data_IF_777273636716
#
_entry.id   IF_777273636716
#
_cell.length_a   1.000
_cell.length_b   1.000
_cell.length_c   1.000
_cell.angle_alpha   90.00
_cell.angle_beta   90.00
_cell.angle_gamma   90.00
#
_symmetry.space_group_name_H-M   'P 1'
#
loop_
_entity.id
_entity.type
_entity.pdbx_description
1 polymer ?
#
# COMPACT_ATOMS: atom_id res chain seq x y z
N UNK A 1 4.58 42.55 -6.24
CA UNK A 1 4.41 42.08 -4.68
C UNK A 1 4.96 40.70 -4.78
N UNK A 2 6.59 40.15 -5.05
CA UNK A 2 7.61 41.15 -4.22
C UNK A 2 7.50 39.91 -3.36
N UNK A 3 8.59 38.59 -3.31
CA UNK A 3 9.72 39.01 -2.28
C UNK A 3 9.95 37.36 -2.86
N UNK A 4 11.03 36.98 -3.74
CA UNK A 4 12.67 36.91 -3.79
C UNK A 4 13.61 37.09 -2.53
N UNK A 5 13.90 36.45 -2.17
CA UNK A 5 15.78 36.25 -1.76
C UNK A 5 15.97 35.45 -0.96
N UNK A 6 17.12 34.66 -0.73
CA UNK A 6 18.38 35.18 -1.48
C UNK A 6 18.89 33.19 -1.81
N UNK A 7 19.78 33.79 -2.54
CA UNK A 7 21.11 33.12 -2.96
C UNK A 7 22.42 33.41 -2.21
N UNK A 8 23.66 32.41 -2.50
CA UNK A 8 25.13 32.55 -2.82
C UNK A 8 25.24 32.62 -1.24
N UNK A 9 26.51 31.95 -0.71
CA UNK A 9 28.01 31.74 -1.47
C UNK A 9 28.55 30.15 -0.87
N UNK A 10 29.14 30.02 -2.02
CA UNK A 10 30.06 28.70 -2.27
C UNK A 10 31.46 28.95 -1.27
N UNK A 11 32.00 27.97 -0.97
CA UNK A 11 33.48 27.79 -0.83
C UNK A 11 33.59 26.50 -0.42
N UNK A 12 34.84 25.06 -1.39
CA UNK A 12 35.35 24.50 -0.86
C UNK A 12 36.53 24.23 -0.58
N UNK A 13 36.80 23.67 0.05
CA UNK A 13 38.61 22.62 0.14
C UNK A 13 38.98 21.52 1.63
N UNK A 14 38.72 20.78 1.42
CA UNK A 14 39.94 19.43 2.30
C UNK A 14 41.56 20.03 1.97
N UNK A 15 42.47 18.91 2.54
CA UNK A 15 42.26 18.45 3.73
C UNK A 15 43.84 18.72 4.18
N UNK A 16 44.12 18.27 5.49
CA UNK A 16 45.30 17.33 6.03
C UNK A 16 45.60 17.67 7.65
N UNK A 17 45.98 16.32 8.36
CA UNK A 17 46.06 16.32 9.49
C UNK A 17 46.56 17.01 10.30
N UNK A 18 46.69 16.63 12.02
CA UNK A 18 47.30 16.73 12.99
C UNK A 18 47.39 15.94 14.01
N UNK A 19 48.05 15.12 14.20
CA UNK A 19 48.73 14.42 15.36
C UNK A 19 48.16 14.15 16.63
N UNK A 20 47.65 12.53 17.15
CA UNK A 20 47.69 12.28 18.83
C UNK A 20 48.52 13.14 19.77
N UNK A 21 47.80 13.35 20.53
CA UNK A 21 48.30 13.70 21.88
C UNK A 21 47.05 13.11 22.92
N UNK A 22 47.31 11.57 23.42
CA UNK A 22 46.40 10.96 24.40
C UNK A 22 46.89 11.38 26.11
N UNK A 23 46.41 12.37 26.40
CA UNK A 23 46.51 12.96 27.86
C UNK A 23 45.51 11.84 28.66
N UNK A 24 45.74 11.10 29.60
CA UNK A 24 45.22 10.39 30.39
C UNK A 24 44.65 11.03 31.85
N UNK A 25 43.93 11.83 31.88
CA UNK A 25 43.01 12.88 32.75
C UNK A 25 42.63 11.91 33.40
N UNK A 26 42.81 11.43 34.99
CA UNK A 26 41.67 10.29 35.56
C UNK A 26 41.13 11.66 36.06
N UNK A 27 39.98 11.62 35.82
CA UNK A 27 38.82 12.52 36.27
C UNK A 27 38.14 11.76 38.03
N UNK A 28 38.11 12.40 39.04
CA UNK A 28 37.26 11.34 39.89
C UNK A 28 35.84 11.14 39.66
N UNK A 29 35.16 10.22 39.71
CA UNK A 29 33.80 10.15 39.71
C UNK A 29 33.02 11.02 40.61
N UNK A 30 33.17 12.16 40.12
CA UNK A 30 32.05 12.92 40.64
C UNK A 30 30.54 12.55 40.48
N UNK A 31 29.90 11.94 41.67
CA UNK A 31 28.80 11.64 41.39
C UNK A 31 27.89 12.95 41.32
N UNK A 32 27.76 12.86 39.47
CA UNK A 32 26.47 14.05 39.48
C UNK A 32 25.22 13.43 40.13
N UNK A 33 24.46 13.98 40.50
CA UNK A 33 22.99 14.23 40.63
C UNK A 33 22.35 13.77 39.33
N UNK A 34 21.65 12.56 39.34
CA UNK A 34 21.10 11.85 37.85
C UNK A 34 20.15 13.31 38.13
N UNK A 35 20.14 14.26 36.46
CA UNK A 35 19.29 15.21 36.27
C UNK A 35 17.87 14.08 36.61
N UNK A 36 17.24 14.84 37.70
CA UNK A 36 15.62 13.46 37.94
C UNK A 36 14.95 13.90 36.48
N UNK A 37 14.58 12.72 36.03
CA UNK A 37 13.78 12.39 35.00
C UNK A 37 12.26 13.11 35.33
N UNK A 38 12.50 14.08 34.43
CA UNK A 38 10.91 14.94 34.72
C UNK A 38 10.25 13.56 33.89
N UNK A 39 9.31 13.39 35.56
CA UNK A 39 8.23 12.20 35.44
C UNK A 39 7.37 13.56 34.42
N UNK A 40 7.05 12.33 33.21
CA UNK A 40 5.98 13.05 32.06
C UNK A 40 4.85 13.37 32.74
N UNK A 41 4.29 14.26 33.09
CA UNK A 41 2.94 14.10 34.00
C UNK A 41 1.81 13.25 33.03
N UNK A 42 1.37 12.18 33.20
CA UNK A 42 0.73 11.31 32.55
C UNK A 42 -0.87 12.16 33.01
N UNK A 43 -0.86 12.76 31.85
CA UNK A 43 -2.22 14.11 31.92
C UNK A 43 -3.04 12.62 31.22
N UNK A 44 -3.87 12.65 32.55
CA UNK A 44 -5.45 11.66 32.59
C UNK A 44 -5.94 11.85 30.80
N UNK A 45 -6.16 11.21 30.08
CA UNK A 45 -6.85 11.35 29.14
C UNK A 45 -8.37 11.38 29.15
N UNK A 46 -8.71 12.72 29.83
CA UNK A 46 -10.36 12.77 30.50
C UNK A 46 -11.39 12.31 28.99
N UNK A 47 -11.93 11.76 29.73
CA UNK A 47 -13.34 11.09 28.95
C UNK A 47 -13.54 12.29 28.33
N UNK A 48 -13.83 13.05 27.23
CA UNK A 48 -14.70 13.91 26.91
C UNK A 48 -16.06 14.09 27.00
N UNK A 49 -16.60 15.16 27.60
CA UNK A 49 -18.09 15.05 28.08
C UNK A 49 -19.27 14.50 26.76
N UNK A 50 -19.88 13.44 26.72
CA UNK A 50 -20.75 13.04 26.13
C UNK A 50 -21.72 14.22 25.36
N UNK A 51 -22.02 14.59 24.06
CA UNK A 51 -22.41 15.33 22.82
C UNK A 51 -23.29 16.11 23.21
N UNK A 52 -23.90 16.65 23.81
CA UNK A 52 -25.28 17.18 24.51
C UNK A 52 -26.34 16.63 23.67
N UNK A 53 -26.35 16.70 21.73
CA UNK A 53 -27.16 16.13 20.91
C UNK A 53 -26.54 14.99 20.31
N UNK A 54 -27.49 13.91 20.56
CA UNK A 54 -27.69 12.67 19.61
C UNK A 54 -28.21 13.21 18.45
N UNK A 55 -27.80 12.67 17.17
CA UNK A 55 -28.18 12.55 16.06
C UNK A 55 -29.98 11.35 16.54
N UNK A 56 -31.44 11.69 16.43
CA UNK A 56 -32.39 11.27 17.04
C UNK A 56 -33.14 10.98 15.92
N UNK A 57 -34.40 10.83 16.03
CA UNK A 57 -35.35 9.86 15.09
C UNK A 57 -35.02 9.50 13.46
N UNK A 58 -35.70 10.09 12.94
CA UNK A 58 -35.14 9.67 11.26
C UNK A 58 -33.97 9.84 11.28
N UNK A 59 -33.15 11.08 11.13
CA UNK A 59 -31.82 11.30 10.88
C UNK A 59 -30.72 10.46 11.33
N UNK A 60 -31.10 10.09 12.82
CA UNK A 60 -30.34 9.37 13.38
C UNK A 60 -30.53 7.74 12.75
N UNK A 61 -31.41 7.34 12.72
CA UNK A 61 -31.48 6.01 11.97
C UNK A 61 -31.09 6.06 10.78
N UNK A 62 -30.66 7.05 9.88
CA UNK A 62 -29.99 6.89 8.63
C UNK A 62 -28.63 7.04 9.01
N UNK A 63 -27.91 7.31 9.43
CA UNK A 63 -26.67 7.31 9.69
C UNK A 63 -26.68 5.94 10.43
N UNK A 64 -27.21 5.45 10.98
CA UNK A 64 -26.93 3.86 11.38
C UNK A 64 -26.87 2.53 10.42
N UNK A 65 -28.41 2.95 10.00
CA UNK A 65 -28.15 1.91 8.40
C UNK A 65 -27.06 2.51 7.79
N UNK A 66 -26.49 3.76 7.30
CA UNK A 66 -25.59 4.20 6.36
C UNK A 66 -24.02 3.28 6.97
N UNK A 67 -23.72 3.59 8.21
CA UNK A 67 -22.98 2.76 8.92
C UNK A 67 -22.55 1.44 8.75
N UNK A 68 -23.83 0.71 8.78
CA UNK A 68 -24.33 -0.64 9.29
C UNK A 68 -23.66 -1.46 7.35
N UNK A 69 -23.85 -0.75 6.42
CA UNK A 69 -24.02 -0.93 4.69
C UNK A 69 -22.48 -0.90 4.68
N UNK A 70 -21.64 0.62 5.18
CA UNK A 70 -19.98 0.71 5.33
C UNK A 70 -19.57 -0.77 6.06
N UNK A 71 -20.09 -1.32 7.14
CA UNK A 71 -19.05 -1.77 7.87
C UNK A 71 -19.36 -3.40 6.93
N UNK A 72 -20.12 -3.62 6.25
CA UNK A 72 -20.51 -4.81 4.91
C UNK A 72 -19.42 -4.32 3.98
N UNK A 73 -18.80 -3.16 3.68
CA UNK A 73 -18.61 -2.59 2.20
C UNK A 73 -19.50 -2.59 1.30
N UNK A 74 -21.00 -2.11 1.57
CA UNK A 74 -21.11 -1.79 0.66
C UNK A 74 -21.52 -0.17 0.02
N UNK A 75 -21.06 0.42 -0.29
CA UNK A 75 -20.73 1.91 -0.72
C UNK A 75 -22.18 2.23 -1.07
N UNK A 76 -22.76 1.63 -2.21
CA UNK A 76 -24.09 2.32 -2.59
C UNK A 76 -24.76 2.36 -1.91
N UNK A 77 -24.96 1.38 -1.27
CA UNK A 77 -25.96 1.11 -0.36
C UNK A 77 -25.92 1.65 1.04
N UNK A 78 -24.62 2.31 1.54
CA UNK A 78 -24.45 3.15 2.86
C UNK A 78 -24.35 4.56 2.37
N UNK A 79 -23.93 5.27 1.10
CA UNK A 79 -24.41 6.53 0.35
C UNK A 79 -25.75 6.49 -0.35
N UNK A 80 -27.00 5.74 0.08
CA UNK A 80 -27.98 5.97 -0.72
C UNK A 80 -28.53 5.74 0.98
N UNK A 81 -27.88 5.47 1.91
CA UNK A 81 -28.86 5.51 3.08
C UNK A 81 -28.60 7.06 3.95
N UNK A 82 -27.67 7.87 3.45
CA UNK A 82 -27.34 9.32 4.35
C UNK A 82 -28.43 10.15 3.97
N UNK A 83 -28.76 10.69 4.82
CA UNK A 83 -30.01 11.84 4.97
C UNK A 83 -29.61 12.61 3.83
N UNK A 84 -30.84 12.90 3.24
CA UNK A 84 -30.24 14.23 1.85
C UNK A 84 -29.58 15.49 2.18
N UNK A 85 -29.87 15.74 3.84
CA UNK A 85 -29.31 16.96 4.42
C UNK A 85 -27.30 16.64 4.91
N UNK A 86 -27.05 15.34 4.09
CA UNK A 86 -25.95 14.76 4.61
C UNK A 86 -24.65 15.84 3.54
N UNK A 87 -23.49 16.36 4.61
CA UNK A 87 -22.62 16.74 3.90
C UNK A 87 -21.42 16.41 3.24
N UNK A 88 -20.35 16.70 2.74
CA UNK A 88 -19.39 16.40 1.89
C UNK A 88 -18.90 15.56 3.02
N UNK A 89 -17.74 15.91 4.28
CA UNK A 89 -17.36 14.95 5.42
C UNK A 89 -18.22 14.19 6.00
N UNK A 90 -19.64 13.78 5.92
CA UNK A 90 -20.23 12.67 6.58
C UNK A 90 -20.54 11.62 5.20
N UNK A 91 -20.39 12.30 4.08
CA UNK A 91 -20.14 11.19 3.09
C UNK A 91 -19.02 10.67 3.11
N UNK A 92 -17.82 11.27 2.92
CA UNK A 92 -16.24 11.07 3.09
C UNK A 92 -16.53 10.17 4.26
N UNK A 93 -16.46 10.29 5.25
CA UNK A 93 -16.61 9.71 6.55
C UNK A 93 -16.86 7.85 6.20
N UNK A 94 -18.38 8.06 5.26
CA UNK A 94 -19.24 6.31 5.18
C UNK A 94 -18.33 5.85 4.39
N UNK A 95 -17.97 6.51 3.02
CA UNK A 95 -17.01 5.99 1.92
C UNK A 95 -15.91 5.58 2.44
N UNK A 96 -14.97 5.92 3.03
CA UNK A 96 -14.10 5.77 3.90
C UNK A 96 -13.82 4.45 4.81
N UNK A 97 -15.18 4.38 5.48
CA UNK A 97 -15.75 3.09 6.70
C UNK A 97 -15.70 2.29 5.37
N UNK A 98 -16.30 2.61 4.32
CA UNK A 98 -16.91 1.04 3.71
C UNK A 98 -15.37 0.76 2.52
N UNK A 99 -14.49 2.09 2.78
CA UNK A 99 -13.50 1.21 1.63
C UNK A 99 -12.67 0.46 2.62
N UNK A 100 -12.26 1.09 4.00
CA UNK A 100 -11.17 0.02 4.87
C UNK A 100 -12.33 -1.38 5.39
N UNK A 101 -13.10 -1.03 5.15
CA UNK A 101 -14.14 -2.31 5.38
C UNK A 101 -14.31 -3.68 4.43
N UNK A 102 -13.45 -3.11 3.24
CA UNK A 102 -13.03 -3.58 1.93
C UNK A 102 -14.25 -3.50 0.60
N UNK A 103 -15.09 -2.64 0.76
CA UNK A 103 -15.69 -1.90 -0.17
C UNK A 103 -14.67 -1.56 -1.25
N UNK A 104 -15.50 -1.19 -2.70
CA UNK A 104 -14.80 -1.14 -3.62
C UNK A 104 -15.84 0.08 -4.63
N UNK A 105 -15.47 0.78 -5.16
CA UNK A 105 -16.29 1.57 -6.53
C UNK A 105 -15.65 1.13 -7.39
N UNK A 106 -15.34 1.93 -8.38
CA UNK A 106 -14.73 2.11 -9.49
C UNK A 106 -13.24 2.89 -9.26
N UNK A 107 -12.80 2.28 -10.38
CA UNK A 107 -11.27 2.70 -10.66
C UNK A 107 -11.39 4.28 -10.26
N UNK A 108 -12.25 4.99 -10.87
CA UNK A 108 -12.01 6.67 -11.04
C UNK A 108 -12.71 7.20 -9.49
N UNK A 109 -14.04 6.42 -8.96
CA UNK A 109 -14.12 7.32 -7.86
C UNK A 109 -13.27 6.93 -6.33
N UNK A 110 -12.16 5.66 -6.42
CA UNK A 110 -11.66 5.11 -5.68
C UNK A 110 -10.21 6.20 -5.79
N UNK A 111 -9.80 6.16 -6.89
CA UNK A 111 -8.74 7.14 -7.24
C UNK A 111 -9.18 8.87 -7.00
N UNK A 112 -10.20 9.11 -7.12
CA UNK A 112 -10.29 10.39 -6.94
C UNK A 112 -10.52 10.66 -5.32
N UNK A 113 -11.02 9.39 -4.31
CA UNK A 113 -11.05 9.46 -3.18
C UNK A 113 -9.52 9.37 -2.14
N UNK A 114 -8.49 9.09 -3.12
CA UNK A 114 -7.51 8.80 -2.11
C UNK A 114 -6.69 9.97 -2.48
N UNK A 115 -6.84 10.69 -3.80
CA UNK A 115 -5.79 12.04 -3.85
C UNK A 115 -6.69 13.08 -3.24
N UNK A 116 -8.00 13.30 -3.07
CA UNK A 116 -8.53 14.26 -1.80
C UNK A 116 -8.27 14.11 -0.70
N UNK A 117 -8.11 13.00 -0.04
CA UNK A 117 -7.45 12.42 1.29
C UNK A 117 -7.01 11.47 1.51
N UNK A 118 -5.29 12.08 0.98
CA UNK A 118 -4.41 10.89 0.64
C UNK A 118 -3.87 11.28 2.06
N UNK A 119 -4.33 12.21 3.46
CA UNK A 119 -3.63 12.33 4.93
C UNK A 119 -4.70 11.41 5.72
N UNK A 120 -5.69 11.35 5.48
CA UNK A 120 -6.77 10.20 6.11
C UNK A 120 -5.89 8.59 6.39
N UNK A 121 -6.63 8.83 7.93
CA UNK A 121 -6.13 7.25 8.05
C UNK A 121 -5.94 6.10 7.36
N UNK A 122 -4.93 5.48 7.70
CA UNK A 122 -4.77 4.41 6.32
C UNK A 122 -4.38 4.15 5.10
N UNK A 123 -3.38 5.17 4.92
CA UNK A 123 -3.50 5.43 3.54
C UNK A 123 -2.89 4.49 2.64
N UNK A 124 -2.58 3.13 2.89
CA UNK A 124 -1.82 2.44 2.03
C UNK A 124 -3.37 1.40 1.83
N UNK A 125 -4.08 1.47 2.93
CA UNK A 125 -5.45 0.41 2.53
C UNK A 125 -6.11 1.06 1.59
N UNK A 126 -6.37 2.92 1.65
CA UNK A 126 -6.21 3.61 0.70
C UNK A 126 -6.06 2.98 -0.97
N UNK A 127 -4.94 2.87 -0.96
CA UNK A 127 -3.87 2.92 -2.31
C UNK A 127 -4.15 1.22 -2.70
N UNK A 128 -4.08 0.65 -1.40
CA UNK A 128 -4.33 -0.90 -2.13
C UNK A 128 -6.14 -0.82 -2.94
N UNK A 129 -6.96 -0.31 -1.96
CA UNK A 129 -8.19 -0.21 -2.11
C UNK A 129 -8.18 0.28 -3.77
N UNK A 130 -7.76 1.10 -4.19
CA UNK A 130 -7.81 1.60 -5.50
C UNK A 130 -6.96 0.55 -6.41
N UNK A 131 -6.28 0.02 -6.37
CA UNK A 131 -5.30 -0.92 -6.79
C UNK A 131 -6.19 -2.15 -7.16
N UNK A 132 -7.01 -3.02 -6.16
CA UNK A 132 -8.35 -3.84 -6.76
C UNK A 132 -9.23 -3.49 -6.81
N UNK A 133 -9.48 -1.84 -7.52
CA UNK A 133 -10.30 -1.81 -8.42
C UNK A 133 -9.85 -1.64 -10.57
N UNK A 134 -8.84 -1.81 -10.32
CA UNK A 134 -8.58 -2.38 -11.70
C UNK A 134 -8.45 -3.35 -12.22
N UNK A 135 -9.61 -3.43 -13.54
CA UNK A 135 -10.21 -4.54 -14.49
C UNK A 135 -9.20 -4.36 -15.85
N UNK A 136 -9.72 -5.50 -16.78
CA UNK A 136 -9.28 -5.24 -17.85
C UNK A 136 -9.69 -4.01 -19.35
N UNK A 137 -10.79 -3.53 -18.65
CA UNK A 137 -11.72 -2.17 -19.32
C UNK A 137 -11.01 -0.82 -19.09
N UNK A 138 -10.24 -1.04 -17.29
CA UNK A 138 -9.53 0.43 -16.99
C UNK A 138 -8.67 0.69 -18.17
N UNK A 139 -8.77 2.33 -18.25
CA UNK A 139 -7.65 2.61 -19.71
C UNK A 139 -5.90 2.66 -19.02
N UNK A 140 -4.86 1.85 -20.18
CA UNK A 140 -4.12 1.90 -19.69
C UNK A 140 -3.17 3.61 -19.55
N UNK A 141 -3.82 4.49 -20.05
CA UNK A 141 -3.54 5.89 -19.71
C UNK A 141 -3.45 6.06 -18.58
N UNK A 142 -4.72 5.90 -17.45
CA UNK A 142 -5.11 5.99 -15.81
C UNK A 142 -4.30 5.48 -15.16
N UNK A 143 -3.93 3.53 -15.91
CA UNK A 143 -2.68 3.15 -15.01
C UNK A 143 -1.71 3.40 -14.98
N UNK A 144 -1.29 3.64 -16.09
CA UNK A 144 0.54 4.68 -15.54
C UNK A 144 0.06 5.66 -15.16
N UNK A 145 -0.68 6.62 -15.34
CA UNK A 145 -0.78 7.93 -14.55
C UNK A 145 -0.74 7.45 -13.07
N UNK A 146 -1.39 6.56 -12.89
CA UNK A 146 -1.69 6.28 -11.05
C UNK A 146 -0.17 5.56 -10.54
N UNK A 147 0.13 4.79 -11.24
CA UNK A 147 1.11 3.76 -10.56
C UNK A 147 3.02 4.87 -11.02
N UNK A 148 2.89 5.67 -11.46
CA UNK A 148 3.67 6.71 -11.94
C UNK A 148 3.65 7.66 -10.76
N UNK A 149 2.85 8.05 -9.65
CA UNK A 149 2.83 8.74 -8.84
C UNK A 149 2.51 7.72 -7.30
N UNK A 150 2.38 6.20 -7.35
CA UNK A 150 2.07 6.03 -6.49
C UNK A 150 2.67 4.33 -6.75
N UNK A 151 3.41 3.69 -6.72
CA UNK A 151 4.05 2.95 -6.38
C UNK A 151 3.45 1.31 -6.09
N UNK A 152 3.50 0.27 -7.00
CA UNK A 152 2.69 -0.87 -6.91
C UNK A 152 2.84 -1.56 -5.32
N UNK A 153 1.78 -1.82 -4.65
CA UNK A 153 1.65 -2.24 -3.30
C UNK A 153 1.36 -3.86 -3.37
N UNK A 154 0.65 -4.14 -3.92
CA UNK A 154 0.30 -5.89 -4.40
C UNK A 154 0.86 -6.16 -5.92
N UNK A 155 0.67 -7.73 -5.75
CA UNK A 155 1.45 -8.17 -6.90
C UNK A 155 0.34 -8.34 -8.33
N UNK A 156 -0.69 -8.08 -7.92
CA UNK A 156 -1.91 -7.49 -9.14
C UNK A 156 -1.26 -6.17 -9.36
N UNK A 157 -1.15 -5.08 -8.47
CA UNK A 157 -1.07 -4.57 -9.22
C UNK A 157 0.35 -4.03 -10.35
N UNK A 158 1.71 -4.94 -9.98
CA UNK A 158 2.29 -5.09 -10.59
C UNK A 158 2.42 -5.23 -12.30
N UNK A 159 1.27 -6.67 -12.24
CA UNK A 159 1.04 -7.19 -13.13
C UNK A 159 0.19 -5.96 -14.26
N UNK A 160 -0.71 -5.68 -13.50
CA UNK A 160 -1.76 -4.65 -14.34
C UNK A 160 -0.84 -3.03 -14.79
N UNK A 161 0.59 -3.30 -13.94
CA UNK A 161 1.00 -1.66 -14.65
C UNK A 161 2.32 -1.59 -16.07
N UNK A 162 2.74 -3.43 -15.63
CA UNK A 162 3.52 -4.05 -16.34
C UNK A 162 2.92 -4.55 -17.67
N UNK A 163 1.40 -4.88 -17.54
CA UNK A 163 0.63 -5.20 -18.82
C UNK A 163 0.80 -3.13 -19.22
N UNK A 164 -0.17 -2.55 -18.67
CA UNK A 164 0.40 -0.92 -19.34
C UNK A 164 1.39 -0.37 -19.99
N UNK A 165 2.47 -0.44 -19.22
CA UNK A 165 3.90 -0.60 -19.55
C UNK A 165 4.26 -0.95 -21.21
N UNK A 166 4.23 -2.05 -21.37
CA UNK A 166 3.96 -3.08 -22.11
C UNK A 166 3.70 -2.72 -23.40
N UNK A 167 2.48 -2.42 -23.33
CA UNK A 167 1.34 -1.84 -24.19
C UNK A 167 2.01 -0.29 -25.16
N UNK A 168 2.32 0.65 -23.95
CA UNK A 168 2.64 1.81 -23.98
C UNK A 168 4.50 1.63 -24.73
N UNK A 169 5.10 0.55 -24.90
CA UNK A 169 6.48 0.14 -25.80
C UNK A 169 7.55 0.41 -24.46
N UNK A 170 7.23 0.36 -23.45
CA UNK A 170 8.21 0.61 -22.07
C UNK A 170 8.94 -0.62 -21.67
N UNK A 171 9.42 -1.68 -22.46
CA UNK A 171 10.16 -2.71 -22.45
C UNK A 171 10.29 -3.13 -21.16
N UNK A 172 11.71 -2.11 -20.88
CA UNK A 172 12.52 -2.45 -19.67
C UNK A 172 12.01 -2.35 -17.90
N UNK A 173 10.91 -1.24 -18.06
CA UNK A 173 10.01 -1.32 -16.77
C UNK A 173 9.03 -2.18 -16.59
N UNK A 174 8.36 -2.72 -18.01
CA UNK A 174 6.87 -3.21 -18.50
C UNK A 174 7.39 -4.85 -17.55
N UNK A 175 8.93 -5.23 -18.22
CA UNK A 175 9.21 -6.78 -17.59
C UNK A 175 9.82 -6.68 -16.09
N UNK A 176 9.89 -5.87 -15.63
CA UNK A 176 10.71 -5.45 -14.03
C UNK A 176 9.64 -6.00 -13.42
N UNK A 177 8.30 -4.97 -13.52
CA UNK A 177 7.06 -5.28 -12.88
C UNK A 177 6.50 -6.22 -12.80
N UNK A 178 6.37 -7.28 -14.65
CA UNK A 178 5.80 -8.37 -14.97
C UNK A 178 6.21 -9.33 -13.96
N UNK A 179 7.75 -9.46 -13.68
CA UNK A 179 8.18 -10.55 -13.14
C UNK A 179 8.30 -10.34 -11.52
N UNK A 180 8.23 -9.33 -10.51
CA UNK A 180 7.68 -8.76 -10.12
C UNK A 180 6.45 -9.14 -8.94
N UNK A 181 5.40 -8.71 -10.27
CA UNK A 181 4.20 -9.30 -10.05
C UNK A 181 3.61 -10.74 -9.93
N UNK A 182 4.39 -11.37 -11.08
CA UNK A 182 4.27 -13.01 -11.50
C UNK A 182 4.97 -13.41 -9.74
N UNK A 183 5.91 -13.14 -9.09
CA UNK A 183 6.67 -13.61 -8.26
C UNK A 183 5.76 -13.62 -6.78
N UNK A 184 4.85 -12.61 -7.24
CA UNK A 184 4.49 -12.42 -5.54
C UNK A 184 2.69 -12.87 -5.78
N UNK A 185 2.24 -12.29 -6.99
CA UNK A 185 0.50 -12.34 -7.22
C UNK A 185 -0.01 -13.47 -6.77
N UNK A 186 -1.04 -13.14 -5.75
CA UNK A 186 -2.21 -14.70 -5.65
C UNK A 186 -2.95 -14.48 -6.55
N UNK A 187 -2.95 -15.29 -7.59
CA UNK A 187 -3.58 -15.13 -9.07
C UNK A 187 -4.27 -16.66 -9.15
N UNK A 188 -5.99 -16.36 -9.58
CA UNK A 188 -6.44 -17.50 -9.94
C UNK A 188 -6.17 -18.48 -11.45
N UNK A 189 -6.61 -19.29 -11.31
CA UNK A 189 -5.87 -20.66 -12.67
C UNK A 189 -5.96 -19.97 -13.93
N UNK A 190 -6.99 -19.14 -14.12
CA UNK A 190 -7.10 -18.32 -15.44
C UNK A 190 -6.06 -17.01 -15.60
N UNK A 191 -6.07 -16.31 -14.53
CA UNK A 191 -5.03 -15.48 -14.48
C UNK A 191 -3.73 -15.69 -15.04
N UNK A 192 -3.41 -16.90 -14.33
CA UNK A 192 -2.19 -17.60 -14.25
C UNK A 192 -1.64 -17.74 -15.76
N UNK A 193 -2.95 -18.54 -16.05
CA UNK A 193 -2.67 -19.11 -17.71
C UNK A 193 -2.46 -18.21 -18.81
N UNK A 194 -3.57 -16.71 -18.34
CA UNK A 194 -3.17 -16.04 -19.04
C UNK A 194 -1.99 -15.13 -19.60
N UNK A 195 -1.30 -14.75 -18.27
CA UNK A 195 0.09 -14.67 -17.62
C UNK A 195 1.16 -15.12 -18.75
N UNK A 196 1.51 -16.35 -18.29
CA UNK A 196 2.32 -17.97 -18.78
C UNK A 196 2.03 -17.73 -20.58
N UNK A 197 0.70 -17.70 -21.38
CA UNK A 197 0.02 -17.21 -22.85
C UNK A 197 1.16 -15.98 -23.56
N UNK A 198 0.60 -14.71 -22.35
CA UNK A 198 0.91 -13.75 -23.10
C UNK A 198 2.19 -13.20 -22.69
N UNK A 199 3.09 -13.46 -21.49
CA UNK A 199 4.42 -13.07 -21.42
C UNK A 199 5.40 -14.43 -20.74
N UNK A 200 5.28 -15.61 -21.08
CA UNK A 200 5.95 -16.58 -20.57
C UNK A 200 7.60 -16.68 -21.40
N UNK A 201 7.03 -15.91 -22.50
CA UNK A 201 8.55 -15.79 -22.97
C UNK A 201 9.45 -14.80 -22.54
N UNK A 202 8.63 -13.70 -20.98
CA UNK A 202 9.39 -12.86 -20.85
C UNK A 202 9.93 -13.10 -19.12
N UNK A 203 9.58 -14.44 -18.50
CA UNK A 203 9.84 -14.65 -17.70
C UNK A 203 10.64 -15.73 -17.58
N UNK A 204 11.88 -15.84 -16.80
CA UNK A 204 12.87 -16.43 -16.43
C UNK A 204 13.09 -17.81 -15.42
N UNK A 205 13.09 -19.18 -16.05
CA UNK A 205 13.37 -20.12 -14.86
C UNK A 205 13.26 -19.86 -13.50
N UNK A 206 13.88 -18.69 -13.17
CA UNK A 206 14.40 -17.90 -11.69
C UNK A 206 12.97 -17.28 -11.56
N UNK A 207 12.25 -16.68 -12.07
CA UNK A 207 10.75 -16.20 -11.96
C UNK A 207 10.00 -17.72 -12.20
N UNK A 208 10.23 -18.46 -12.17
CA UNK A 208 9.14 -19.60 -11.48
C UNK A 208 9.59 -20.06 -10.36
N UNK A 209 10.78 -20.60 -10.00
CA UNK A 209 11.28 -21.08 -8.89
C UNK A 209 10.73 -19.82 -7.85
N UNK A 210 11.23 -18.55 -7.56
CA UNK A 210 11.02 -17.72 -6.63
C UNK A 210 9.13 -17.75 -6.68
N UNK A 211 8.32 -17.72 -7.63
CA UNK A 211 6.66 -17.58 -7.37
C UNK A 211 6.37 -19.18 -7.02
N UNK A 212 6.95 -20.21 -7.29
CA UNK A 212 6.80 -21.94 -6.37
C UNK A 212 6.61 -21.43 -4.75
N UNK A 213 7.97 -21.26 -4.88
CA UNK A 213 8.83 -20.75 -3.13
C UNK A 213 7.44 -19.77 -2.48
N UNK A 214 7.33 -18.65 -3.58
CA UNK A 214 6.06 -18.00 -2.75
C UNK A 214 5.08 -18.31 -2.27
N UNK A 215 4.31 -19.63 -3.74
CA UNK A 215 3.13 -20.03 -2.94
C UNK A 215 3.13 -20.87 -2.26
N UNK A 216 4.46 -21.49 -2.29
CA UNK A 216 4.54 -22.79 -0.70
C UNK A 216 4.38 -22.00 0.77
N UNK A 217 5.01 -20.68 0.56
CA UNK A 217 5.16 -20.28 2.16
C UNK A 217 4.24 -19.35 2.38
N UNK A 218 3.19 -19.34 1.36
CA UNK A 218 1.46 -18.70 1.51
C UNK A 218 0.58 -19.90 1.49
N UNK A 219 1.35 -21.02 1.92
CA UNK A 219 0.18 -22.01 2.21
C UNK A 219 -0.55 -22.64 0.88
N UNK A 220 -0.44 -21.95 -0.12
CA UNK A 220 -0.83 -22.05 -1.53
C UNK A 220 -0.19 -23.40 -2.14
N UNK A 221 -0.69 -24.37 -1.94
CA UNK A 221 -0.19 -25.56 -2.21
C UNK A 221 -0.27 -25.85 -4.01
N UNK A 222 -1.93 -25.68 -4.12
CA UNK A 222 -2.21 -26.14 -5.28
C UNK A 222 -1.85 -25.10 -6.11
N UNK A 223 -1.92 -23.85 -5.94
CA UNK A 223 -0.77 -22.95 -7.14
C UNK A 223 -0.01 -23.49 -7.22
N UNK A 224 1.16 -23.89 -6.73
CA UNK A 224 2.46 -24.21 -6.45
C UNK A 224 2.63 -25.05 -7.58
N UNK A 225 2.21 -26.37 -7.15
CA UNK A 225 1.71 -27.74 -7.98
C UNK A 225 1.55 -27.51 -9.53
N UNK A 226 0.57 -26.53 -10.00
CA UNK A 226 0.48 -26.00 -11.03
C UNK A 226 1.26 -25.82 -12.43
N UNK A 227 2.64 -25.16 -11.42
CA UNK A 227 3.56 -24.43 -12.41
C UNK A 227 5.17 -24.87 -11.86
N UNK A 228 5.48 -27.01 -11.16
CA UNK A 228 6.17 -27.50 -10.67
C UNK A 228 7.10 -27.76 -12.22
N UNK A 229 6.30 -28.52 -13.37
CA UNK A 229 6.71 -28.66 -14.64
C UNK A 229 7.81 -27.67 -15.19
N UNK A 230 7.39 -26.38 -14.78
CA UNK A 230 8.36 -25.58 -15.52
C UNK A 230 9.53 -25.32 -14.69
N UNK A 231 9.86 -26.00 -13.11
CA UNK A 231 10.94 -25.77 -12.82
C UNK A 231 12.09 -26.87 -13.37
N UNK A 232 13.33 -26.79 -12.90
CA UNK A 232 14.72 -27.85 -13.14
C UNK A 232 14.23 -28.96 -12.08
N UNK A 233 14.96 -30.41 -12.98
CA UNK A 233 14.58 -31.87 -11.90
C UNK A 233 14.72 -31.35 -10.13
N UNK A 234 15.56 -30.92 -10.11
CA UNK A 234 15.83 -30.85 -8.71
C UNK A 234 15.00 -29.70 -7.85
N UNK A 235 14.66 -28.71 -8.26
CA UNK A 235 13.56 -27.77 -7.83
C UNK A 235 12.31 -28.36 -7.70
N UNK A 236 11.79 -29.34 -8.71
CA UNK A 236 10.75 -29.86 -8.60
C UNK A 236 10.45 -30.80 -7.09
N UNK A 237 11.89 -31.39 -7.46
CA UNK A 237 11.98 -32.53 -6.00
C UNK A 237 11.37 -32.38 -4.42
N UNK A 238 11.85 -30.62 -4.28
CA UNK A 238 12.29 -29.73 -3.42
C UNK A 238 10.78 -29.25 -3.43
N UNK A 239 10.20 -28.68 -4.17
CA UNK A 239 8.57 -28.33 -4.23
C UNK A 239 7.88 -29.46 -3.87
N UNK A 240 7.59 -30.50 -4.07
CA UNK A 240 7.17 -31.81 -3.83
C UNK A 240 7.31 -32.36 -2.48
N UNK A 241 8.47 -32.10 -1.88
CA UNK A 241 9.02 -32.39 -0.91
C UNK A 241 8.61 -31.27 0.08
N UNK A 242 8.38 -30.30 0.08
CA UNK A 242 7.57 -29.24 0.65
C UNK A 242 6.12 -29.17 1.28
N UNK A 243 5.29 -29.99 -0.20
CA UNK A 243 3.95 -29.83 -0.13
C UNK A 243 3.53 -30.93 0.80
N UNK A 244 4.28 -32.24 0.95
CA UNK A 244 3.96 -33.04 1.98
C UNK A 244 4.29 -32.54 3.41
#
# INVERSE_FOLDING_TARGET
MTRQFFQILSSSLHPIGVILLVSAFILPLSNAPHSGAVAATIIPRDKPEPPAHFLRGATGQAYITAFDQASKGRIDKALAALPKSADDLERDLILWTAIIKGGRGDFAQMRHFYQTHSDWPLPDTLSRAVEDTIRSTTADKDILTWFNAHPPQSGKAHIHYATALLRAGRQKEGVHHLKTGWRTANLSSPEERQILSRHGALLSTEDHIARVDHLLWQRARQQAMRLVKLLPSDYQALAKARNA
#
